data_IF_202322959147
#
_entry.id   IF_202322959147
#
_cell.length_a   1.000
_cell.length_b   1.000
_cell.length_c   1.000
_cell.angle_alpha   90.00
_cell.angle_beta   90.00
_cell.angle_gamma   90.00
#
_symmetry.space_group_name_H-M   'P 1'
#
loop_
_entity.id
_entity.type
_entity.pdbx_description
1 polymer ?
#
# COMPACT_ATOMS: atom_id res chain seq x y z
N UNK A 1 -12.68 -10.23 -11.75
CA UNK A 1 -13.23 -9.17 -11.24
C UNK A 1 -12.34 -8.12 -10.67
N UNK A 2 -12.56 -6.92 -10.89
CA UNK A 2 -11.27 -5.79 -10.12
C UNK A 2 -12.25 -5.21 -8.98
N UNK A 3 -11.82 -5.38 -7.88
CA UNK A 3 -12.19 -4.62 -6.77
C UNK A 3 -11.25 -3.53 -5.83
N UNK A 4 -11.93 -2.77 -5.86
CA UNK A 4 -11.57 -1.39 -5.34
C UNK A 4 -11.73 -1.33 -3.71
N UNK A 5 -10.94 -1.00 -3.04
CA UNK A 5 -10.41 -1.17 -1.26
C UNK A 5 -9.82 0.08 -1.01
N UNK A 6 -10.85 0.88 -0.09
CA UNK A 6 -9.97 1.94 0.64
C UNK A 6 -9.67 1.72 2.03
N UNK A 7 -8.75 1.81 2.60
CA UNK A 7 -7.99 2.06 3.71
C UNK A 7 -8.10 3.50 4.11
N UNK A 8 -8.40 3.34 5.40
CA UNK A 8 -8.07 4.57 6.21
C UNK A 8 -6.53 5.05 6.35
N UNK A 9 -6.13 6.26 6.56
CA UNK A 9 -4.64 6.67 6.71
C UNK A 9 -4.15 5.97 7.69
N UNK A 10 -5.03 6.50 8.93
CA UNK A 10 -4.46 5.65 10.08
C UNK A 10 -4.11 4.31 10.66
N UNK A 11 -4.17 3.77 9.71
CA UNK A 11 -3.92 2.17 9.45
C UNK A 11 -2.30 2.02 9.26
N UNK A 12 -1.82 3.12 8.73
CA UNK A 12 -0.49 3.05 8.01
C UNK A 12 0.20 3.94 8.78
N UNK A 13 1.79 3.42 9.09
CA UNK A 13 2.84 4.25 10.15
C UNK A 13 3.56 5.03 8.77
N UNK A 14 3.85 6.55 9.61
CA UNK A 14 4.10 7.33 8.84
C UNK A 14 5.71 7.13 8.33
N UNK A 15 6.46 7.55 7.01
CA UNK A 15 7.42 6.78 6.66
C UNK A 15 7.63 5.01 6.02
N UNK A 16 6.94 4.27 6.81
CA UNK A 16 6.69 2.81 6.54
C UNK A 16 5.98 2.21 5.73
N UNK A 17 6.89 2.38 4.45
CA UNK A 17 6.62 0.82 3.09
C UNK A 17 6.36 -0.23 3.37
N UNK A 18 7.18 -1.13 4.42
CA UNK A 18 6.57 -2.07 5.14
C UNK A 18 5.79 -2.31 5.35
N UNK A 19 5.10 -1.10 6.54
CA UNK A 19 3.93 -1.40 7.15
C UNK A 19 2.79 -1.28 6.18
N UNK A 20 2.68 -0.68 5.49
CA UNK A 20 1.57 -0.61 4.54
C UNK A 20 1.63 -1.57 3.65
N UNK A 21 2.49 -2.11 2.79
CA UNK A 21 2.59 -3.58 2.66
C UNK A 21 2.04 -4.73 3.33
N UNK A 22 2.40 -4.84 4.42
CA UNK A 22 2.09 -5.86 5.46
C UNK A 22 0.25 -5.70 6.13
N UNK A 23 -0.01 -4.35 5.79
CA UNK A 23 -1.71 -3.81 6.32
C UNK A 23 -1.94 -4.44 4.95
N UNK A 24 -1.95 -4.61 3.72
CA UNK A 24 -2.76 -4.54 2.59
C UNK A 24 -2.57 -5.76 2.09
N UNK A 25 -1.24 -6.32 2.17
CA UNK A 25 -0.81 -8.18 1.06
C UNK A 25 -1.15 -8.82 2.67
N UNK A 26 -0.36 -9.02 3.57
CA UNK A 26 -0.54 -9.83 4.65
C UNK A 26 -1.55 -10.24 4.75
N UNK A 27 -2.85 -10.31 4.61
CA UNK A 27 -3.67 -10.55 5.61
C UNK A 27 -4.67 -11.15 3.95
N UNK A 28 -4.94 -10.35 3.10
CA UNK A 28 -5.47 -11.01 1.86
C UNK A 28 -5.31 -11.93 1.09
N UNK A 29 -3.86 -11.92 0.72
CA UNK A 29 -3.48 -12.65 -0.07
C UNK A 29 -3.49 -14.32 0.23
N UNK A 30 -3.56 -14.70 1.48
CA UNK A 30 -3.73 -15.87 2.10
C UNK A 30 -5.11 -16.94 2.34
N UNK A 31 -5.95 -15.60 1.80
CA UNK A 31 -7.71 -15.96 2.20
C UNK A 31 -7.80 -17.49 1.28
N UNK A 32 -8.45 -18.68 2.08
CA UNK A 32 -8.69 -19.97 1.43
C UNK A 32 -9.77 -19.75 0.90
N UNK A 33 -10.93 -18.48 0.79
CA UNK A 33 -12.30 -18.16 -0.67
C UNK A 33 -11.57 -18.28 -1.97
N UNK A 34 -9.83 -17.47 -1.59
CA UNK A 34 -9.99 -16.95 -3.32
C UNK A 34 -8.81 -17.70 -3.66
N UNK A 35 -8.95 -18.13 -4.65
CA UNK A 35 -7.63 -19.33 -5.65
C UNK A 35 -7.09 -18.47 -6.09
N UNK A 36 -7.10 -16.97 -6.49
CA UNK A 36 -5.88 -15.74 -6.66
C UNK A 36 -5.70 -14.29 -6.45
N UNK A 37 -5.07 -13.75 -6.32
CA UNK A 37 -5.04 -12.21 -5.68
C UNK A 37 -3.68 -11.80 -6.29
N UNK A 38 -4.36 -10.54 -7.18
CA UNK A 38 -3.19 -9.83 -7.45
C UNK A 38 -3.38 -8.45 -6.93
N UNK A 39 -2.80 -7.71 -6.48
CA UNK A 39 -3.11 -5.77 -6.70
C UNK A 39 -2.37 -5.47 -7.63
N UNK A 40 -3.17 -4.62 -8.19
CA UNK A 40 -3.00 -4.19 -9.64
C UNK A 40 -2.19 -3.05 -9.32
N UNK A 41 -2.54 -1.87 -8.85
CA UNK A 41 -2.81 -0.99 -8.67
C UNK A 41 -2.62 -0.50 -7.22
N UNK A 42 -2.44 0.82 -6.64
CA UNK A 42 -2.58 1.71 -5.57
C UNK A 42 -2.33 3.05 -5.60
N UNK A 43 -3.24 3.61 -5.22
CA UNK A 43 -3.34 5.29 -4.86
C UNK A 43 -2.55 5.58 -3.78
N UNK A 44 -1.58 6.50 -3.48
CA UNK A 44 -0.83 6.73 -2.51
C UNK A 44 -2.03 8.25 -2.49
N UNK A 45 -2.09 8.82 -1.06
CA UNK A 45 -2.77 9.75 -0.83
C UNK A 45 -1.60 10.68 -0.63
N UNK A 46 -1.38 12.18 -1.15
CA UNK A 46 0.02 13.05 -0.58
C UNK A 46 0.31 13.30 0.62
N UNK A 47 -0.68 12.93 1.55
CA UNK A 47 -0.23 13.02 3.27
C UNK A 47 0.40 11.95 3.63
N UNK A 48 0.62 10.90 2.81
CA UNK A 48 1.32 9.86 3.18
C UNK A 48 2.62 9.95 2.41
N UNK A 49 2.48 10.39 1.15
CA UNK A 49 3.81 10.65 0.26
C UNK A 49 4.51 11.50 1.01
N UNK A 50 4.23 12.74 1.93
CA UNK A 50 5.30 13.80 2.32
C UNK A 50 5.54 13.27 3.55
N UNK A 51 5.17 11.92 4.15
CA UNK A 51 6.39 11.43 5.32
C UNK A 51 7.62 10.49 5.30
N UNK A 52 7.54 10.76 3.86
CA UNK A 52 8.54 9.70 3.02
C UNK A 52 9.93 10.84 2.96
N UNK A 53 11.23 10.47 3.15
CA UNK A 53 12.29 11.40 1.97
C UNK A 53 12.56 11.49 0.53
N UNK A 54 12.07 10.43 0.13
CA UNK A 54 12.13 10.32 -1.61
C UNK A 54 13.30 9.84 -2.05
N UNK A 55 13.89 9.87 -3.49
CA UNK A 55 15.33 9.77 -3.29
C UNK A 55 16.00 10.51 -2.92
N UNK A 56 17.02 10.56 -2.86
CA UNK A 56 18.06 11.37 -2.03
C UNK A 56 18.96 12.40 -3.15
N UNK A 57 18.52 11.94 -4.58
CA UNK A 57 18.92 12.79 -5.68
C UNK A 57 17.93 12.53 -6.60
N UNK A 58 17.40 13.94 -7.60
CA UNK A 58 16.43 13.55 -8.81
C UNK A 58 17.32 13.20 -10.07
N UNK A 59 16.65 13.11 -10.74
CA UNK A 59 17.22 12.70 -12.43
C UNK A 59 17.53 14.00 -12.99
N UNK A 60 18.04 14.85 -12.49
CA UNK A 60 18.14 16.15 -13.33
C UNK A 60 18.90 16.47 -14.56
#
# INVERSE_FOLDING_TARGET
FIAYVAYPLDLFEEGSVTNMFTSIVGNVFGFKALRALRLEDLRIPNAYVKTFQGPPHGIQ
#
